data_IF_505265310091
#
_entry.id   IF_505265310091
#
_cell.length_a   1.000
_cell.length_b   1.000
_cell.length_c   1.000
_cell.angle_alpha   90.00
_cell.angle_beta   90.00
_cell.angle_gamma   90.00
#
_symmetry.space_group_name_H-M   'P 1'
#
loop_
_entity.id
_entity.type
_entity.pdbx_description
1 polymer ?
#
# COMPACT_ATOMS: atom_id res chain seq x y z
N UNK A 1 -54.04 38.26 -42.41
CA UNK A 1 -53.43 37.70 -40.66
C UNK A 1 -51.78 37.24 -41.35
N UNK A 2 -51.08 37.90 -40.40
CA UNK A 2 -50.00 37.23 -40.18
C UNK A 2 -48.30 36.64 -40.90
N UNK A 3 -47.56 37.62 -40.46
CA UNK A 3 -45.92 37.60 -40.95
C UNK A 3 -45.71 36.48 -39.76
N UNK A 4 -44.24 36.14 -40.68
CA UNK A 4 -43.40 35.32 -40.08
C UNK A 4 -42.44 34.97 -41.00
N UNK A 5 -41.08 35.13 -41.50
CA UNK A 5 -39.70 35.60 -40.54
C UNK A 5 -39.14 34.00 -39.94
N UNK A 6 -38.13 33.19 -40.56
CA UNK A 6 -36.55 33.47 -40.55
C UNK A 6 -36.44 31.87 -39.09
N UNK A 7 -35.66 31.13 -39.48
CA UNK A 7 -34.57 30.93 -38.86
C UNK A 7 -33.58 30.00 -39.60
N UNK A 8 -32.52 30.10 -39.75
CA UNK A 8 -31.66 29.23 -40.27
C UNK A 8 -30.64 28.91 -38.60
N UNK A 9 -30.75 27.46 -38.69
CA UNK A 9 -29.46 26.89 -37.55
C UNK A 9 -28.58 26.68 -38.09
N UNK A 10 -26.98 27.55 -38.20
CA UNK A 10 -25.62 26.97 -37.97
C UNK A 10 -25.25 26.40 -36.83
N UNK A 11 -25.26 24.80 -37.40
CA UNK A 11 -24.45 23.60 -36.24
C UNK A 11 -22.96 24.12 -36.16
N UNK A 12 -22.37 24.33 -35.30
CA UNK A 12 -21.35 25.26 -34.72
C UNK A 12 -20.15 23.70 -34.44
N UNK A 13 -20.04 22.88 -34.58
CA UNK A 13 -19.57 21.91 -34.27
C UNK A 13 -17.76 22.28 -33.91
N UNK A 14 -17.57 22.60 -32.25
CA UNK A 14 -16.62 22.71 -31.47
C UNK A 14 -15.84 21.56 -31.15
N UNK A 15 -14.51 21.62 -32.10
CA UNK A 15 -13.87 20.57 -31.74
C UNK A 15 -13.05 21.27 -30.45
N UNK A 16 -13.45 20.71 -29.26
CA UNK A 16 -12.48 20.72 -28.04
C UNK A 16 -11.83 20.07 -28.27
N UNK A 17 -10.14 20.43 -28.15
CA UNK A 17 -9.06 20.00 -28.05
C UNK A 17 -8.95 19.02 -26.55
N UNK A 18 -8.73 18.01 -26.58
CA UNK A 18 -8.39 17.44 -25.27
C UNK A 18 -6.91 17.99 -25.45
N UNK A 19 -7.11 18.42 -24.37
CA UNK A 19 -5.21 18.45 -23.73
C UNK A 19 -5.22 17.19 -22.77
N UNK A 20 -4.32 16.45 -23.29
CA UNK A 20 -3.92 15.21 -22.31
C UNK A 20 -3.17 15.79 -21.12
N UNK A 21 -3.84 15.43 -20.02
CA UNK A 21 -3.32 15.75 -19.05
C UNK A 21 -1.38 15.55 -18.64
N UNK A 22 -0.50 15.45 -18.36
CA UNK A 22 0.36 15.30 -17.92
C UNK A 22 0.43 13.75 -16.96
N UNK A 23 0.91 13.08 -17.62
CA UNK A 23 0.77 11.48 -16.54
C UNK A 23 1.82 11.75 -15.67
N UNK A 24 1.44 11.70 -14.34
CA UNK A 24 1.95 11.91 -13.23
C UNK A 24 2.66 10.11 -12.96
N UNK A 25 4.12 9.92 -12.87
CA UNK A 25 4.44 8.36 -13.50
C UNK A 25 4.69 8.05 -12.08
N UNK A 26 3.45 8.35 -11.27
CA UNK A 26 3.24 7.46 -9.52
C UNK A 26 2.06 6.51 -10.53
N UNK A 27 2.44 5.00 -9.55
CA UNK A 27 1.27 4.54 -9.71
C UNK A 27 -0.12 4.95 -9.55
N UNK A 28 -1.06 4.52 -9.79
CA UNK A 28 -2.43 5.37 -9.72
C UNK A 28 -3.27 5.32 -8.35
N UNK A 29 -2.57 4.01 -7.66
CA UNK A 29 -2.77 3.50 -6.01
C UNK A 29 -1.92 3.55 -5.08
N UNK A 30 -0.06 4.30 -5.31
CA UNK A 30 0.57 4.73 -4.23
C UNK A 30 -0.09 5.11 -3.38
N UNK A 31 -0.14 4.77 -1.77
CA UNK A 31 -0.70 5.27 -0.28
C UNK A 31 0.67 6.56 0.00
N UNK A 32 1.74 6.20 -0.25
CA UNK A 32 2.56 6.96 0.71
C UNK A 32 3.76 7.24 -0.63
N UNK A 33 4.57 7.84 -0.29
CA UNK A 33 5.81 8.03 -0.63
C UNK A 33 7.35 9.00 0.76
N UNK A 34 7.94 8.22 0.63
CA UNK A 34 8.92 7.92 1.90
C UNK A 34 10.17 8.56 1.59
N UNK A 35 11.33 9.36 2.43
CA UNK A 35 12.20 8.97 1.77
C UNK A 35 13.08 8.60 2.83
N UNK A 36 14.47 8.23 3.06
CA UNK A 36 15.08 8.08 4.09
C UNK A 36 15.54 9.16 5.26
N UNK A 37 15.53 9.10 6.52
CA UNK A 37 15.52 10.45 7.56
C UNK A 37 14.06 10.62 7.39
N UNK A 38 12.67 10.60 7.15
CA UNK A 38 11.81 10.76 6.94
C UNK A 38 11.18 11.09 8.65
N UNK A 39 10.46 12.57 8.87
CA UNK A 39 9.58 12.73 9.65
C UNK A 39 7.97 13.05 9.48
N UNK A 40 6.98 12.35 10.57
CA UNK A 40 7.21 11.57 11.70
C UNK A 40 8.02 10.67 11.68
N UNK A 41 8.88 9.60 12.18
CA UNK A 41 9.03 8.66 12.52
C UNK A 41 8.68 8.12 14.11
N UNK A 42 7.87 7.46 14.04
CA UNK A 42 7.32 6.36 12.70
C UNK A 42 6.13 6.59 12.37
N UNK A 43 6.27 6.38 10.50
CA UNK A 43 4.59 6.47 10.33
C UNK A 43 4.14 5.81 10.19
N UNK A 44 3.34 6.64 11.00
CA UNK A 44 1.75 5.45 11.42
C UNK A 44 0.33 5.43 10.71
N UNK A 45 -0.17 4.56 9.91
CA UNK A 45 -1.57 3.94 9.94
C UNK A 45 -2.37 2.88 10.10
N UNK A 46 -3.69 3.69 10.53
CA UNK A 46 -4.56 2.68 10.98
C UNK A 46 -5.76 2.16 9.81
N UNK A 47 -5.92 0.60 9.93
CA UNK A 47 -6.48 -0.04 9.04
C UNK A 47 -6.53 -1.08 9.12
N UNK A 48 -7.77 -1.63 8.16
CA UNK A 48 -8.75 -3.06 8.55
C UNK A 48 -7.44 -3.96 7.60
N UNK A 49 -7.45 -5.03 7.91
CA UNK A 49 -6.50 -6.38 7.40
C UNK A 49 -7.24 -7.65 7.70
N UNK A 50 -6.33 -8.17 7.32
CA UNK A 50 -7.13 -9.85 6.85
C UNK A 50 -7.23 -9.86 5.67
N UNK A 51 -8.38 -11.23 5.41
CA UNK A 51 -8.95 -11.06 4.50
C UNK A 51 -8.82 -13.00 3.78
N UNK A 52 -9.38 -13.51 2.70
CA UNK A 52 -9.71 -14.53 2.67
C UNK A 52 -8.71 -15.70 1.66
N UNK A 53 -7.74 -15.26 1.58
CA UNK A 53 -6.69 -15.37 0.71
C UNK A 53 -5.47 -16.49 1.88
N UNK A 54 -5.27 -17.36 1.99
CA UNK A 54 -4.03 -17.92 2.40
C UNK A 54 -2.88 -17.82 2.03
N UNK A 55 -1.98 -16.87 2.77
CA UNK A 55 -0.55 -16.34 2.42
C UNK A 55 0.56 -17.49 1.65
N UNK A 56 -0.19 -18.44 2.54
CA UNK A 56 1.01 -19.56 2.31
C UNK A 56 1.09 -20.40 1.22
N UNK A 57 -0.17 -20.59 0.61
CA UNK A 57 -0.10 -21.22 -0.71
C UNK A 57 -0.13 -20.13 -1.78
N UNK A 58 -0.16 -18.88 -1.47
CA UNK A 58 0.01 -17.87 -2.79
C UNK A 58 1.07 -17.01 -3.22
N UNK A 59 2.25 -17.28 -2.23
CA UNK A 59 3.54 -15.95 -1.58
C UNK A 59 4.42 -17.11 -1.52
N UNK A 60 4.53 -18.24 -0.22
CA UNK A 60 5.05 -19.39 -0.37
C UNK A 60 5.07 -19.42 0.76
N UNK A 61 5.62 -21.08 1.33
CA UNK A 61 5.35 -21.49 2.42
C UNK A 61 5.88 -21.01 3.93
N UNK A 62 6.05 -19.76 4.08
CA UNK A 62 7.26 -19.18 4.98
C UNK A 62 5.92 -18.46 5.14
N UNK A 63 5.32 -17.93 4.67
CA UNK A 63 4.05 -16.75 4.19
C UNK A 63 2.83 -17.11 4.96
N UNK A 64 2.65 -17.01 6.96
CA UNK A 64 1.65 -17.65 7.01
C UNK A 64 0.54 -16.71 6.98
N UNK A 65 -0.42 -17.14 7.66
CA UNK A 65 -2.05 -16.06 7.83
C UNK A 65 -3.16 -16.27 6.47
N UNK A 66 -4.11 -15.11 6.61
CA UNK A 66 -4.72 -15.52 6.07
C UNK A 66 -5.10 -13.45 5.37
N UNK A 67 -4.88 -12.93 3.75
CA UNK A 67 -4.29 -11.66 3.39
C UNK A 67 -5.69 -11.79 2.58
N UNK A 68 -5.63 -10.21 2.55
CA UNK A 68 -6.32 -9.85 1.11
C UNK A 68 -5.94 -10.08 -0.53
N UNK A 69 -6.78 -9.97 -1.10
CA UNK A 69 -6.59 -10.06 -2.69
C UNK A 69 -5.18 -8.61 -3.03
N UNK A 70 -5.48 -7.73 -3.09
CA UNK A 70 -4.78 -6.54 -3.34
C UNK A 70 -3.70 -6.32 -2.08
N UNK A 71 -2.99 -5.39 -2.09
CA UNK A 71 -2.21 -5.09 -0.73
C UNK A 71 -3.00 -3.94 0.01
N UNK A 72 -2.62 -4.09 1.74
CA UNK A 72 -3.41 -3.24 2.31
C UNK A 72 -2.28 -1.63 2.25
N UNK A 73 -1.32 -1.52 1.35
CA UNK A 73 -0.74 -0.51 1.88
C UNK A 73 0.51 -0.89 0.67
N UNK A 74 0.71 0.69 -0.03
CA UNK A 74 1.98 0.26 -1.40
C UNK A 74 2.29 1.66 -0.71
N UNK A 75 4.01 1.53 -0.37
CA UNK A 75 5.04 2.35 -0.21
C UNK A 75 5.71 2.84 -1.02
N UNK A 76 6.15 4.01 -1.58
CA UNK A 76 7.18 4.37 -2.51
C UNK A 76 8.15 4.36 -1.59
N UNK A 77 9.40 3.91 -1.53
CA UNK A 77 10.15 4.14 -0.24
C UNK A 77 11.81 4.81 -0.90
N UNK A 78 12.68 6.09 -0.54
CA UNK A 78 14.07 6.43 -1.16
C UNK A 78 15.13 5.95 0.00
N UNK A 79 15.62 5.04 -0.27
CA UNK A 79 16.12 4.33 0.67
C UNK A 79 17.57 5.61 0.53
N UNK A 80 18.39 4.78 2.20
CA UNK A 80 19.11 5.72 2.31
C UNK A 80 20.40 4.99 2.80
N UNK A 81 21.11 5.54 4.21
CA UNK A 81 22.03 4.80 4.80
C UNK A 81 21.34 4.46 6.18
N UNK A 82 20.34 4.33 6.66
CA UNK A 82 18.99 3.50 7.61
C UNK A 82 18.36 3.04 6.86
N UNK A 83 17.82 1.89 8.08
CA UNK A 83 17.48 0.53 7.88
C UNK A 83 15.30 0.79 7.51
N UNK A 84 15.06 0.10 6.95
CA UNK A 84 13.38 0.40 7.18
C UNK A 84 12.85 -0.67 7.93
N UNK A 85 11.78 -0.36 8.78
CA UNK A 85 11.69 -1.63 9.63
C UNK A 85 9.88 -1.20 9.35
N UNK A 86 9.50 -2.35 9.05
CA UNK A 86 8.00 -2.57 8.38
C UNK A 86 7.55 -3.71 9.77
N UNK A 87 6.25 -2.97 10.75
CA UNK A 87 5.83 -3.76 11.76
C UNK A 87 4.32 -3.42 11.80
N UNK A 88 3.36 -4.33 12.69
CA UNK A 88 2.53 -4.24 12.67
C UNK A 88 1.88 -4.01 14.26
N UNK A 89 1.21 -3.22 14.81
CA UNK A 89 0.86 -3.11 16.28
C UNK A 89 -0.97 -3.35 16.53
N UNK A 90 -1.54 -4.39 17.04
CA UNK A 90 -2.56 -5.34 16.76
C UNK A 90 -2.65 -5.77 18.39
N UNK A 91 -4.35 -5.62 18.74
CA UNK A 91 -4.70 -6.60 20.12
C UNK A 91 -5.16 -7.73 19.66
N UNK A 92 -4.73 -8.82 17.99
CA UNK A 92 -4.73 -9.80 17.80
C UNK A 92 -3.50 -9.99 17.00
N UNK A 93 -3.35 -11.68 17.11
CA UNK A 93 -2.02 -12.29 16.30
C UNK A 93 -2.04 -11.50 14.80
N UNK A 94 -1.50 -10.89 14.19
CA UNK A 94 -1.58 -10.72 12.67
C UNK A 94 -0.06 -10.94 12.23
N UNK A 95 -0.35 -11.19 10.89
CA UNK A 95 0.88 -11.61 10.35
C UNK A 95 1.54 -10.84 8.83
N UNK A 96 2.75 -10.27 8.57
CA UNK A 96 3.00 -9.38 7.88
C UNK A 96 4.02 -9.74 6.57
N UNK A 97 3.28 -9.64 5.21
CA UNK A 97 3.69 -9.82 3.63
C UNK A 97 4.24 -8.97 3.06
N UNK A 98 5.11 -9.21 2.71
CA UNK A 98 5.88 -7.83 1.93
C UNK A 98 6.16 -8.30 0.41
N UNK A 99 6.23 -7.18 -0.53
CA UNK A 99 7.00 -7.45 -1.74
C UNK A 99 7.11 -6.47 -2.27
N UNK A 100 8.59 -6.76 -1.91
CA UNK A 100 10.22 -5.89 -2.04
C UNK A 100 9.99 -4.85 -3.13
N UNK A 101 11.05 -4.17 -3.88
CA UNK A 101 11.55 -3.70 -4.45
C UNK A 101 12.41 -4.70 -5.33
N UNK A 102 13.04 -5.58 -4.83
CA UNK A 102 13.95 -6.59 -5.34
C UNK A 102 13.36 -7.54 -5.79
N UNK A 103 12.01 -7.42 -5.89
CA UNK A 103 10.78 -8.58 -6.50
C UNK A 103 11.04 -10.25 -5.25
N UNK A 104 11.53 -9.88 -4.18
CA UNK A 104 11.52 -10.99 -3.41
C UNK A 104 10.11 -10.83 -2.22
N UNK A 105 9.70 -11.94 -1.58
CA UNK A 105 8.73 -11.80 -0.61
C UNK A 105 9.17 -11.96 0.75
N UNK A 106 8.85 -10.70 1.88
CA UNK A 106 9.17 -11.04 3.20
C UNK A 106 7.99 -11.27 3.73
N UNK A 107 8.07 -11.98 4.67
CA UNK A 107 7.21 -12.76 5.41
C UNK A 107 7.89 -12.64 7.12
N UNK A 108 6.56 -12.40 8.14
CA UNK A 108 6.73 -12.40 9.38
C UNK A 108 5.90 -12.70 10.15
N UNK A 109 5.56 -13.42 11.13
CA UNK A 109 4.50 -13.07 12.08
C UNK A 109 4.24 -12.71 13.94
N UNK A 110 5.50 -13.12 14.16
CA UNK A 110 6.00 -12.43 16.10
C UNK A 110 7.06 -12.69 15.89
N UNK A 111 8.37 -11.63 14.78
CA UNK A 111 9.25 -10.96 15.53
C UNK A 111 9.32 -9.47 15.90
N UNK A 112 8.20 -8.95 15.78
CA UNK A 112 7.83 -7.56 16.99
C UNK A 112 7.66 -7.84 18.06
N UNK A 113 6.48 -6.68 18.48
CA UNK A 113 6.33 -6.77 20.07
C UNK A 113 5.46 -8.08 20.37
N UNK A 114 5.23 -8.86 21.10
CA UNK A 114 4.38 -9.92 21.31
C UNK A 114 4.30 -10.79 20.12
N UNK A 115 2.98 -10.89 19.87
CA UNK A 115 2.67 -11.80 18.84
C UNK A 115 2.35 -10.95 17.22
N UNK A 116 3.25 -9.26 17.65
CA UNK A 116 2.68 -8.87 16.40
C UNK A 116 4.17 -8.96 15.24
N UNK A 117 3.93 -8.73 13.62
CA UNK A 117 4.87 -9.33 13.54
C UNK A 117 5.91 -7.97 12.95
N UNK A 118 7.02 -7.99 12.56
CA UNK A 118 8.29 -7.08 12.03
C UNK A 118 8.90 -7.31 10.99
N UNK A 119 9.61 -7.18 9.99
CA UNK A 119 10.38 -6.91 8.97
C UNK A 119 11.31 -6.27 8.94
N UNK A 120 12.28 -6.16 9.12
CA UNK A 120 13.37 -5.18 8.92
C UNK A 120 14.64 -5.38 8.10
N UNK A 121 14.37 -4.58 7.14
CA UNK A 121 15.63 -4.36 5.75
C UNK A 121 16.77 -3.22 6.44
N UNK A 122 17.75 -4.32 6.32
CA UNK A 122 19.04 -3.79 7.00
C UNK A 122 19.98 -2.19 5.95
N UNK A 123 19.58 -2.97 4.89
CA UNK A 123 20.14 -2.11 3.74
C UNK A 123 19.08 -1.92 2.54
N UNK A 124 17.74 -1.10 3.06
CA UNK A 124 16.56 -1.15 2.12
C UNK A 124 16.57 -0.71 0.48
N UNK A 125 16.00 -1.54 -0.43
CA UNK A 125 16.16 -0.82 -1.77
C UNK A 125 15.42 -0.07 -1.78
N UNK A 126 15.44 0.88 -2.69
CA UNK A 126 14.53 2.03 -3.22
C UNK A 126 14.01 1.44 -4.17
N UNK A 127 12.06 1.34 -4.02
CA UNK A 127 11.64 1.26 -5.02
C UNK A 127 10.22 1.08 -4.24
N UNK A 128 8.87 0.43 -4.62
CA UNK A 128 7.79 -0.38 -4.44
C UNK A 128 7.86 -0.65 -3.34
N UNK A 129 7.23 -1.06 -2.26
CA UNK A 129 7.12 -2.40 -1.14
C UNK A 129 5.30 -2.24 -1.06
N UNK A 130 4.93 -3.50 -1.65
CA UNK A 130 3.50 -3.91 -1.63
C UNK A 130 3.20 -4.84 -0.24
N UNK A 131 2.36 -4.31 0.90
CA UNK A 131 2.28 -4.61 2.11
C UNK A 131 0.72 -5.10 2.17
N UNK A 132 1.05 -6.63 2.72
CA UNK A 132 0.14 -6.88 2.94
C UNK A 132 -0.09 -7.09 4.86
N UNK A 133 -1.53 -7.11 6.12
CA UNK A 133 -1.29 -7.69 7.02
C UNK A 133 -2.28 -8.21 6.89
N UNK A 134 -2.33 -9.63 7.27
CA UNK A 134 -3.31 -10.78 8.03
C UNK A 134 -3.44 -11.03 8.92
N UNK A 135 -3.88 -11.59 9.44
CA UNK A 135 -4.48 -12.51 10.25
C UNK A 135 -4.04 -13.72 10.42
N UNK A 136 -3.61 -14.46 11.43
CA UNK A 136 -2.99 -15.40 11.56
C UNK A 136 -3.20 -16.48 11.94
N UNK A 137 -4.63 -16.73 12.68
CA UNK A 137 -5.68 -18.19 12.85
C UNK A 137 -6.60 -17.95 11.86
N UNK A 138 -7.32 -16.78 11.09
CA UNK A 138 -8.66 -17.06 10.18
C UNK A 138 -8.50 -15.65 9.31
N UNK A 139 -9.81 -16.20 8.63
CA UNK A 139 -9.89 -14.90 7.31
C UNK A 139 -10.79 -14.08 8.13
N UNK A 140 -10.69 -13.47 9.20
CA UNK A 140 -11.45 -12.44 9.94
C UNK A 140 -10.79 -11.50 9.47
N UNK A 141 -11.30 -10.23 9.38
CA UNK A 141 -11.20 -8.85 9.38
C UNK A 141 -10.98 -7.64 10.51
N UNK A 142 -9.91 -7.32 11.02
CA UNK A 142 -9.23 -6.91 12.22
C UNK A 142 -8.61 -5.57 11.90
N UNK A 143 -9.02 -4.72 13.35
CA UNK A 143 -7.92 -3.18 13.11
C UNK A 143 -6.69 -3.76 13.42
N UNK A 144 -5.39 -2.64 13.01
CA UNK A 144 -4.85 -2.72 13.36
C UNK A 144 -3.61 -1.35 12.95
N UNK A 145 -2.89 -1.46 13.30
CA UNK A 145 -1.96 0.12 13.13
C UNK A 145 -0.26 -0.48 11.88
N UNK A 146 -0.47 -0.28 11.01
CA UNK A 146 0.97 -0.26 10.25
C UNK A 146 2.33 0.78 11.13
N UNK A 147 2.96 0.19 11.26
CA UNK A 147 4.06 1.32 11.88
C UNK A 147 5.11 0.82 10.85
N UNK A 148 5.65 2.46 10.16
CA UNK A 148 7.35 2.34 9.71
C UNK A 148 8.04 3.07 9.94
N UNK A 149 9.25 2.78 10.43
CA UNK A 149 10.29 3.28 11.26
C UNK A 149 11.83 3.06 11.03
N UNK A 150 12.79 3.99 11.01
CA UNK A 150 13.81 3.67 10.84
C UNK A 150 14.76 3.43 11.75
N UNK A 151 13.95 3.43 12.96
CA UNK A 151 14.83 2.81 14.53
C UNK A 151 14.01 1.78 15.32
N UNK A 152 12.99 1.78 15.15
CA UNK A 152 11.99 0.16 16.05
C UNK A 152 10.96 -0.43 15.52
N UNK A 153 10.80 -1.59 16.08
CA UNK A 153 9.22 -2.03 15.60
C UNK A 153 8.36 -1.65 16.95
N UNK A 154 7.14 -1.21 16.50
CA UNK A 154 6.12 -1.63 17.19
C UNK A 154 5.10 -2.87 17.75
#
# INVERSE_FOLDING_TARGET
>A
MIRLSILSIAVIACCGTAAAQPRSTLPSALDASLSAGFTPDPYRVRLQTGGAIDASQTRGPDCNGFIAEAPDFELFYNGGSLPLIISVNADVDTTLVIHAPDGNWYCDDDSGNGLNPSVRFSTPPSGLYDIWIGTYADASREEATLSISELFSE
#
